data_IF_094309506172
#
_entry.id   IF_094309506172
#
_cell.length_a   1.000
_cell.length_b   1.000
_cell.length_c   1.000
_cell.angle_alpha   90.00
_cell.angle_beta   90.00
_cell.angle_gamma   90.00
#
_symmetry.space_group_name_H-M   'P 1'
#
loop_
_entity.id
_entity.type
_entity.pdbx_description
1 polymer ?
#
# COMPACT_ATOMS: atom_id res chain seq x y z
N UNK A 1 -37.05 -0.29 -11.07
CA UNK A 1 -35.65 -1.39 -11.10
C UNK A 1 -36.27 -2.89 -11.40
N UNK A 2 -35.98 -3.84 -12.72
CA UNK A 2 -35.39 -5.06 -13.10
C UNK A 2 -35.07 -5.79 -12.16
N UNK A 3 -35.65 -6.63 -11.53
CA UNK A 3 -34.88 -7.37 -10.94
C UNK A 3 -34.84 -8.94 -11.47
N UNK A 4 -33.95 -9.29 -11.76
CA UNK A 4 -33.75 -11.08 -12.92
C UNK A 4 -32.97 -11.79 -11.87
N UNK A 5 -33.47 -13.08 -11.57
CA UNK A 5 -33.11 -13.89 -10.45
C UNK A 5 -32.50 -15.18 -11.44
N UNK A 6 -31.06 -15.58 -11.66
CA UNK A 6 -30.23 -16.57 -11.89
C UNK A 6 -29.90 -17.45 -11.42
N UNK A 7 -30.34 -18.97 -11.61
CA UNK A 7 -29.90 -20.02 -10.75
C UNK A 7 -29.06 -21.30 -11.42
N UNK A 8 -28.34 -21.33 -10.43
CA UNK A 8 -26.97 -22.27 -10.79
C UNK A 8 -27.21 -23.62 -9.78
N UNK A 9 -27.03 -25.20 -10.89
CA UNK A 9 -26.86 -26.16 -10.01
C UNK A 9 -25.60 -26.45 -10.06
N UNK A 10 -24.92 -26.84 -8.35
CA UNK A 10 -23.78 -27.42 -8.22
C UNK A 10 -23.77 -28.19 -7.47
N UNK A 11 -22.66 -29.21 -7.32
CA UNK A 11 -22.25 -30.12 -6.62
C UNK A 11 -21.61 -29.99 -5.48
N UNK A 12 -20.82 -28.42 -5.11
CA UNK A 12 -20.44 -28.13 -3.93
C UNK A 12 -20.78 -26.59 -4.18
N UNK A 13 -20.85 -26.09 -2.75
CA UNK A 13 -21.27 -24.77 -2.64
C UNK A 13 -19.78 -24.14 -3.06
N UNK A 14 -19.35 -22.92 -4.44
CA UNK A 14 -18.40 -22.32 -4.75
C UNK A 14 -17.51 -21.58 -3.40
N UNK A 15 -16.46 -21.66 -3.45
CA UNK A 15 -15.40 -20.98 -2.31
C UNK A 15 -15.45 -19.73 -2.54
N UNK A 16 -15.83 -18.79 -3.75
CA UNK A 16 -16.35 -17.77 -4.31
C UNK A 16 -17.23 -17.50 -5.37
N UNK A 17 -17.77 -16.49 -5.69
CA UNK A 17 -18.52 -15.83 -6.70
C UNK A 17 -18.25 -14.51 -7.42
N UNK A 18 -17.96 -14.36 -8.65
CA UNK A 18 -17.06 -13.37 -9.25
C UNK A 18 -18.28 -13.16 -10.65
N UNK A 19 -18.86 -12.03 -10.55
CA UNK A 19 -19.98 -11.42 -11.86
C UNK A 19 -18.79 -10.73 -12.09
N UNK A 20 -18.80 -10.52 -14.01
CA UNK A 20 -17.79 -10.32 -14.74
C UNK A 20 -16.51 -10.12 -14.99
N UNK A 21 -15.74 -11.16 -14.74
CA UNK A 21 -14.33 -11.75 -13.97
C UNK A 21 -13.20 -10.99 -14.74
N UNK A 22 -13.65 -10.86 -16.62
CA UNK A 22 -13.01 -9.78 -16.68
C UNK A 22 -12.84 -8.91 -17.09
N UNK A 23 -13.87 -8.06 -16.29
CA UNK A 23 -14.35 -6.55 -15.92
C UNK A 23 -14.70 -5.73 -17.46
N UNK A 24 -15.62 -6.73 -18.74
CA UNK A 24 -15.82 -6.20 -19.70
C UNK A 24 -17.27 -5.16 -19.84
N UNK A 25 -17.93 -5.29 -18.56
CA UNK A 25 -18.94 -4.50 -18.71
C UNK A 25 -18.71 -3.44 -17.49
N UNK A 26 -19.22 -2.24 -18.21
CA UNK A 26 -19.17 -0.71 -17.79
C UNK A 26 -20.29 -1.05 -16.77
N UNK A 27 -20.21 -1.33 -15.53
CA UNK A 27 -21.08 -1.77 -14.48
C UNK A 27 -19.69 -1.42 -13.17
N UNK A 28 -21.33 -0.96 -11.83
CA UNK A 28 -20.85 -1.23 -10.43
C UNK A 28 -21.14 -2.40 -9.72
N UNK A 29 -20.30 -3.71 -9.62
CA UNK A 29 -20.72 -4.78 -8.75
C UNK A 29 -20.80 -4.54 -7.08
N UNK A 30 -22.29 -4.43 -6.48
CA UNK A 30 -21.86 -4.21 -5.32
C UNK A 30 -22.06 -5.50 -4.30
N UNK A 31 -20.82 -5.91 -3.85
CA UNK A 31 -21.19 -7.58 -3.60
C UNK A 31 -20.70 -8.02 -1.86
N UNK A 32 -21.02 -8.08 -0.95
CA UNK A 32 -20.65 -8.71 -0.37
C UNK A 32 -20.25 -9.93 0.26
N UNK A 33 -18.97 -10.39 0.61
CA UNK A 33 -18.00 -11.47 0.25
C UNK A 33 -18.07 -11.56 2.07
N UNK A 34 -18.15 -13.02 2.67
CA UNK A 34 -17.50 -13.31 3.91
C UNK A 34 -16.11 -13.50 3.82
N UNK A 35 -16.13 -13.46 5.07
CA UNK A 35 -14.35 -12.90 5.13
C UNK A 35 -13.61 -14.75 5.09
N UNK A 36 -14.03 -15.83 4.65
CA UNK A 36 -14.02 -16.70 3.99
C UNK A 36 -13.45 -17.48 2.31
N UNK A 37 -15.00 -16.16 1.83
CA UNK A 37 -14.68 -16.15 0.43
C UNK A 37 -13.55 -14.62 0.26
N UNK A 38 -13.54 -14.20 0.62
CA UNK A 38 -12.59 -13.01 0.38
C UNK A 38 -11.03 -13.66 0.51
N UNK A 39 -10.77 -14.31 1.99
CA UNK A 39 -9.42 -15.01 1.92
C UNK A 39 -9.68 -16.21 0.70
N UNK A 40 -10.12 -16.77 0.33
CA UNK A 40 -10.23 -17.46 -1.27
C UNK A 40 -10.03 -17.06 -2.20
N UNK A 41 -10.91 -15.92 -2.54
CA UNK A 41 -10.57 -15.13 -3.54
C UNK A 41 -9.62 -14.52 -3.87
N UNK A 42 -8.67 -13.79 -2.78
CA UNK A 42 -7.21 -13.08 -2.92
C UNK A 42 -6.16 -14.32 -3.19
N UNK A 43 -6.51 -15.63 -2.84
CA UNK A 43 -5.55 -16.79 -3.09
C UNK A 43 -5.46 -17.60 -4.58
N UNK A 44 -7.01 -17.06 -5.06
CA UNK A 44 -7.15 -17.75 -6.58
C UNK A 44 -7.71 -16.94 -7.45
N UNK A 45 -8.24 -15.85 -7.62
CA UNK A 45 -9.05 -14.95 -8.54
C UNK A 45 -7.62 -14.06 -9.52
N UNK A 46 -8.24 -13.79 -10.76
CA UNK A 46 -7.05 -13.08 -11.55
C UNK A 46 -6.28 -11.94 -10.65
N UNK A 47 -5.38 -11.04 -11.45
CA UNK A 47 -5.02 -10.18 -10.56
C UNK A 47 -5.90 -8.74 -9.94
N UNK A 48 -6.69 -8.37 -10.91
CA UNK A 48 -8.10 -7.27 -9.81
C UNK A 48 -8.75 -7.98 -9.42
N UNK A 49 -9.31 -9.22 -9.42
CA UNK A 49 -9.87 -9.51 -7.93
C UNK A 49 -9.43 -10.38 -6.67
N UNK A 50 -7.84 -10.31 -6.56
CA UNK A 50 -7.15 -10.24 -5.73
C UNK A 50 -6.77 -9.12 -5.18
N UNK A 51 -6.85 -8.02 -5.90
CA UNK A 51 -6.51 -6.28 -5.58
C UNK A 51 -7.82 -5.91 -4.81
N UNK A 52 -8.72 -6.11 -5.20
CA UNK A 52 -10.21 -5.91 -4.79
C UNK A 52 -10.38 -6.71 -3.30
N UNK A 53 -10.12 -8.39 -3.37
CA UNK A 53 -10.00 -9.07 -1.92
C UNK A 53 -9.16 -8.51 -0.79
N UNK A 54 -8.20 -7.85 -1.48
CA UNK A 54 -7.19 -7.50 -0.36
C UNK A 54 -7.88 -6.07 -0.09
N UNK A 55 -8.52 -5.29 -0.57
CA UNK A 55 -8.69 -4.04 -0.36
C UNK A 55 -10.21 -4.42 0.51
N UNK A 56 -11.38 -5.11 0.51
CA UNK A 56 -12.01 -5.35 0.98
C UNK A 56 -11.79 -6.32 2.56
N UNK A 57 -10.92 -7.02 2.59
CA UNK A 57 -10.04 -7.71 3.46
C UNK A 57 -10.06 -6.76 4.72
N UNK A 58 -9.97 -5.08 4.78
CA UNK A 58 -9.88 -4.18 5.61
C UNK A 58 -10.95 -3.69 6.75
N UNK A 59 -12.16 -4.42 5.84
CA UNK A 59 -13.59 -4.28 6.68
C UNK A 59 -12.98 -5.24 7.92
N UNK A 60 -12.28 -6.76 7.74
CA UNK A 60 -12.14 -7.62 8.73
C UNK A 60 -11.10 -7.75 9.02
N UNK A 61 -10.42 -6.29 9.68
CA UNK A 61 -8.90 -6.31 9.90
C UNK A 61 -8.99 -6.96 11.54
N UNK A 62 -10.14 -6.58 12.07
CA UNK A 62 -9.73 -7.35 13.71
C UNK A 62 -9.75 -8.89 13.85
N UNK A 63 -10.12 -9.81 12.45
CA UNK A 63 -9.94 -10.68 12.60
C UNK A 63 -7.97 -11.30 12.26
N UNK A 64 -7.71 -12.22 13.47
CA UNK A 64 -6.07 -12.61 12.90
C UNK A 64 -6.20 -13.10 11.91
N UNK A 65 -7.10 -13.87 11.16
CA UNK A 65 -7.12 -14.73 9.92
C UNK A 65 -6.18 -13.45 8.78
N UNK A 66 -7.45 -12.14 8.89
CA UNK A 66 -7.15 -11.27 7.79
C UNK A 66 -5.39 -11.11 8.12
N UNK A 67 -5.07 -10.20 9.10
CA UNK A 67 -3.94 -9.74 9.41
C UNK A 67 -3.38 -11.00 8.66
N UNK A 68 -2.78 -12.17 9.01
CA UNK A 68 -1.91 -12.66 8.44
C UNK A 68 -2.18 -12.94 7.22
N UNK A 69 -2.90 -12.77 6.20
CA UNK A 69 -3.27 -12.90 4.91
C UNK A 69 -2.88 -11.74 4.60
N UNK A 70 -3.02 -10.44 5.02
CA UNK A 70 -2.89 -9.33 3.94
C UNK A 70 -1.35 -9.23 4.51
N UNK A 71 -0.37 -9.77 5.76
CA UNK A 71 0.72 -9.66 6.05
C UNK A 71 1.68 -10.24 4.63
N UNK A 72 1.07 -11.62 4.24
CA UNK A 72 1.72 -12.75 3.34
C UNK A 72 1.49 -12.48 2.07
N UNK A 73 0.23 -11.57 1.67
CA UNK A 73 -0.18 -10.96 0.31
C UNK A 73 0.99 -9.28 0.25
N UNK A 74 1.14 -8.79 0.97
CA UNK A 74 2.00 -7.59 0.86
C UNK A 74 3.37 -7.64 0.48
N UNK A 75 3.84 -8.63 0.56
CA UNK A 75 5.67 -9.34 0.54
C UNK A 75 5.63 -10.54 -0.49
N UNK A 76 4.30 -11.46 -0.79
CA UNK A 76 4.62 -12.23 -1.59
C UNK A 76 3.61 -12.51 -2.62
N UNK A 77 3.26 -11.97 -3.19
CA UNK A 77 1.73 -11.43 -4.11
C UNK A 77 2.81 -11.19 -5.55
N UNK A 78 2.73 -12.10 -6.59
CA UNK A 78 3.46 -11.66 -7.81
C UNK A 78 2.97 -10.81 -7.91
N UNK A 79 1.77 -10.22 -8.04
CA UNK A 79 1.34 -8.72 -8.50
C UNK A 79 2.19 -7.63 -7.73
N UNK A 80 2.71 -6.08 -7.76
CA UNK A 80 2.88 -5.35 -7.16
C UNK A 80 1.42 -4.70 -7.13
N UNK A 81 0.20 -4.55 -7.75
CA UNK A 81 -1.09 -3.77 -7.36
C UNK A 81 -1.38 -4.65 -6.26
N UNK A 82 -1.31 -6.04 -6.35
CA UNK A 82 -1.79 -6.89 -5.10
C UNK A 82 -1.06 -6.48 -3.78
N UNK A 83 0.34 -6.67 -3.78
CA UNK A 83 1.21 -6.02 -2.35
C UNK A 83 0.75 -4.41 -2.39
N UNK A 84 0.05 -3.92 -3.04
CA UNK A 84 -0.03 -2.49 -2.56
C UNK A 84 -1.40 -2.46 -2.33
N UNK A 85 -2.12 -2.88 -2.90
CA UNK A 85 -3.45 -2.98 -1.67
C UNK A 85 -3.71 -3.80 -0.26
N UNK A 86 -2.77 -5.05 -0.23
CA UNK A 86 -2.60 -5.40 1.15
C UNK A 86 -2.26 -4.37 2.24
N UNK A 87 -0.62 -3.51 2.03
CA UNK A 87 0.29 -3.08 2.41
C UNK A 87 -1.26 -1.57 2.79
N UNK A 88 -1.92 -0.87 2.06
CA UNK A 88 -3.37 0.18 2.40
C UNK A 88 -3.93 -0.55 3.17
N UNK A 89 -4.30 -1.77 2.73
CA UNK A 89 -5.49 -2.18 3.74
C UNK A 89 -5.01 -2.64 5.39
N UNK A 90 -3.72 -3.20 5.49
CA UNK A 90 -3.29 -3.53 6.71
C UNK A 90 -3.09 -2.76 8.25
N UNK A 91 -3.06 -1.55 7.46
CA UNK A 91 -3.22 0.06 8.71
C UNK A 91 -2.04 -0.33 9.60
N UNK A 92 -1.95 -0.40 10.94
CA UNK A 92 -1.33 -0.37 12.38
C UNK A 92 -0.95 -1.68 12.35
N UNK A 93 -2.04 -2.72 12.18
CA UNK A 93 -1.46 -4.14 12.29
C UNK A 93 -0.19 -5.06 11.93
N UNK A 94 0.52 -4.05 10.85
CA UNK A 94 1.82 -4.47 10.70
C UNK A 94 2.82 -4.02 11.19
N UNK A 95 3.75 -4.70 11.80
CA UNK A 95 5.03 -4.18 12.45
C UNK A 95 5.83 -3.25 11.80
N UNK A 96 6.82 -2.33 12.65
CA UNK A 96 7.69 -1.62 12.03
C UNK A 96 8.82 -2.78 11.23
N UNK A 97 9.24 -3.73 12.21
CA UNK A 97 9.96 -4.61 11.31
C UNK A 97 9.64 -5.04 9.95
N UNK A 98 8.21 -5.83 10.15
CA UNK A 98 7.45 -6.24 9.26
C UNK A 98 7.77 -5.17 7.84
N UNK A 99 7.18 -3.59 8.29
CA UNK A 99 7.11 -2.96 6.94
C UNK A 99 8.80 -2.91 6.35
N UNK A 100 9.88 -2.79 7.42
CA UNK A 100 11.33 -2.96 7.09
C UNK A 100 11.55 -3.88 5.88
N UNK A 101 10.77 -5.19 6.30
CA UNK A 101 11.34 -6.59 5.28
C UNK A 101 10.59 -6.38 3.85
N UNK A 102 9.25 -5.76 4.12
CA UNK A 102 8.26 -5.50 2.94
C UNK A 102 9.03 -4.12 2.18
N UNK A 103 9.87 -3.13 2.64
CA UNK A 103 10.58 -2.53 1.65
C UNK A 103 11.64 -2.87 1.39
N UNK A 104 12.60 -3.78 1.76
CA UNK A 104 14.12 -4.28 1.69
C UNK A 104 13.24 -5.18 0.26
N UNK A 105 12.35 -6.47 0.13
CA UNK A 105 12.24 -6.90 -0.27
C UNK A 105 11.29 -6.20 -1.78
N UNK A 106 10.96 -5.44 -1.77
CA UNK A 106 9.87 -4.54 -2.90
C UNK A 106 11.17 -4.05 -3.88
N UNK A 107 10.10 -4.68 -4.87
CA UNK A 107 11.14 -3.83 -6.42
C UNK A 107 10.44 -3.07 -6.97
N UNK A 108 9.11 -2.70 -6.75
CA UNK A 108 8.44 -1.91 -6.82
C UNK A 108 8.44 -0.45 -6.12
N UNK A 109 8.52 0.93 -6.90
CA UNK A 109 8.28 2.11 -6.36
C UNK A 109 6.70 2.32 -5.32
N UNK A 110 5.29 1.72 -6.45
CA UNK A 110 4.66 2.38 -5.74
C UNK A 110 4.51 1.71 -4.34
N UNK A 111 4.75 -0.20 -4.02
CA UNK A 111 4.84 -0.38 -2.73
C UNK A 111 5.16 -0.09 -2.08
N UNK A 112 6.86 0.37 -2.26
CA UNK A 112 7.87 0.89 -1.53
C UNK A 112 7.36 2.48 -0.91
N UNK A 113 6.83 3.07 -1.67
CA UNK A 113 5.97 4.49 -1.40
C UNK A 113 4.91 4.41 -0.29
N UNK A 114 3.74 3.62 -0.29
CA UNK A 114 3.30 3.03 0.38
C UNK A 114 3.91 3.00 1.63
N UNK A 115 4.04 1.92 1.94
CA UNK A 115 5.52 1.36 3.08
C UNK A 115 5.56 2.56 3.86
N UNK A 116 6.72 3.49 3.24
CA UNK A 116 7.15 4.76 4.25
C UNK A 116 6.35 5.82 4.77
N UNK A 117 5.05 5.97 3.60
CA UNK A 117 3.75 5.96 4.54
C UNK A 117 2.79 6.03 5.76
N UNK A 118 3.07 4.45 5.12
CA UNK A 118 2.27 3.80 6.48
C UNK A 118 2.95 3.45 7.42
N UNK A 119 4.32 3.57 7.38
CA UNK A 119 4.97 3.22 8.88
C UNK A 119 5.66 4.55 9.12
N UNK A 120 5.16 5.26 8.46
CA UNK A 120 5.28 7.20 9.11
C UNK A 120 4.26 7.27 9.78
N UNK A 121 3.11 7.11 9.53
CA UNK A 121 1.37 7.02 10.53
C UNK A 121 1.85 6.23 11.56
N UNK A 122 1.97 4.77 11.42
CA UNK A 122 1.97 4.30 12.31
C UNK A 122 3.04 4.00 13.29
N UNK A 123 4.49 4.09 13.50
CA UNK A 123 5.72 3.76 13.52
C UNK A 123 6.89 4.77 13.38
N UNK A 124 6.45 5.97 13.70
CA UNK A 124 7.23 7.70 13.30
C UNK A 124 8.46 7.17 13.73
N UNK A 125 9.06 7.03 14.81
CA UNK A 125 10.62 6.91 15.26
C UNK A 125 11.37 5.63 14.34
N UNK A 126 10.61 4.74 14.60
CA UNK A 126 11.42 3.79 13.41
C UNK A 126 11.21 3.94 12.00
N UNK A 127 10.55 4.66 11.53
CA UNK A 127 9.99 5.33 9.93
C UNK A 127 11.32 6.40 10.27
N UNK A 128 11.67 6.61 10.62
CA UNK A 128 12.35 8.56 10.86
C UNK A 128 13.56 7.98 10.58
N UNK A 129 13.97 6.90 11.42
CA UNK A 129 15.08 5.92 10.94
C UNK A 129 15.56 5.31 10.03
N UNK A 130 14.73 4.40 9.38
CA UNK A 130 14.46 3.71 7.93
C UNK A 130 14.44 4.71 7.09
N UNK A 131 14.05 6.42 7.07
CA UNK A 131 14.69 7.08 5.97
C UNK A 131 15.51 7.39 6.14
N UNK A 132 15.93 8.39 7.19
CA UNK A 132 17.03 8.80 7.40
C UNK A 132 18.44 7.66 6.54
N UNK A 133 18.52 6.31 7.19
CA UNK A 133 19.22 5.01 6.34
C UNK A 133 19.38 4.94 5.17
N UNK A 134 17.89 4.65 4.00
CA UNK A 134 17.88 4.40 2.54
C UNK A 134 17.16 5.82 2.15
N UNK A 135 17.35 6.76 2.25
CA UNK A 135 16.73 8.31 1.61
C UNK A 135 18.13 8.42 0.36
N UNK A 136 19.33 8.19 0.19
CA UNK A 136 20.59 8.26 -0.43
C UNK A 136 20.44 7.15 -1.07
N UNK A 137 19.50 5.71 -1.13
CA UNK A 137 20.24 4.70 -1.55
C UNK A 137 18.58 4.40 -2.83
N UNK A 138 17.57 4.87 -2.18
CA UNK A 138 16.39 4.65 -3.20
C UNK A 138 16.67 4.87 -3.88
N UNK A 139 16.64 4.26 -5.33
CA UNK A 139 16.78 4.46 -7.02
C UNK A 139 15.47 5.39 -7.08
N UNK A 140 14.26 5.71 -6.45
CA UNK A 140 12.90 6.15 -7.16
C UNK A 140 12.87 7.34 -6.54
N UNK A 141 13.01 8.35 -7.78
CA UNK A 141 12.55 9.80 -7.27
C UNK A 141 10.86 9.71 -6.52
N UNK A 142 10.32 9.24 -6.78
CA UNK A 142 8.77 9.04 -6.44
C UNK A 142 8.68 8.95 -4.68
N UNK A 143 10.08 7.49 -4.40
CA UNK A 143 10.17 7.04 -3.03
C UNK A 143 10.56 8.15 -2.60
N UNK A 144 11.71 8.49 -2.60
CA UNK A 144 12.53 9.60 -2.09
C UNK A 144 11.79 11.17 -1.84
N UNK A 145 10.99 11.36 -3.01
CA UNK A 145 10.36 12.22 -2.46
C UNK A 145 9.20 12.19 -1.76
N UNK A 146 8.47 10.88 -1.64
CA UNK A 146 7.78 10.33 -0.05
C UNK A 146 8.36 10.63 1.09
N UNK A 147 9.74 10.05 0.99
CA UNK A 147 10.66 10.04 2.35
C UNK A 147 10.95 11.50 2.64
N UNK A 148 11.19 12.32 2.03
CA UNK A 148 11.34 14.00 1.94
C UNK A 148 10.37 14.47 2.89
N UNK A 149 8.88 14.19 2.30
CA UNK A 149 7.88 14.65 2.80
C UNK A 149 7.50 13.90 4.20
N UNK A 150 8.15 13.17 4.01
CA UNK A 150 7.76 12.13 5.80
C UNK A 150 8.91 12.80 6.47
N UNK A 151 9.76 12.93 6.18
CA UNK A 151 10.70 13.87 6.83
C UNK A 151 10.26 15.40 7.57
N UNK A 152 9.01 16.02 6.62
CA UNK A 152 8.71 17.19 7.03
C UNK A 152 7.22 16.42 8.11
N UNK A 153 7.16 15.53 8.58
CA UNK A 153 6.08 15.08 9.02
C UNK A 153 6.46 14.68 10.73
N UNK A 154 7.71 13.62 10.44
CA UNK A 154 8.05 13.14 11.43
C UNK A 154 9.40 13.11 12.50
N UNK A 155 10.29 14.46 11.31
CA UNK A 155 11.61 14.79 10.82
C UNK A 155 12.24 16.09 12.16
N UNK A 156 12.82 16.60 12.51
CA UNK A 156 13.24 17.80 12.77
C UNK A 156 14.22 18.72 11.99
N UNK A 157 14.81 19.47 12.61
CA UNK A 157 15.72 20.35 12.00
C UNK A 157 16.53 20.05 11.67
N UNK A 158 17.32 18.72 11.88
CA UNK A 158 18.43 18.37 12.06
C UNK A 158 18.54 17.56 10.36
N UNK A 159 17.56 17.54 9.77
CA UNK A 159 16.91 16.83 8.70
C UNK A 159 17.30 18.14 7.52
N UNK A 160 16.81 19.40 7.60
CA UNK A 160 17.31 20.39 6.73
C UNK A 160 18.61 20.18 6.05
N UNK A 161 19.81 19.77 6.43
CA UNK A 161 20.83 19.66 5.84
C UNK A 161 20.54 18.54 4.68
N UNK A 162 19.97 17.72 4.66
CA UNK A 162 19.92 16.29 4.28
C UNK A 162 18.46 16.95 2.80
N UNK A 163 17.71 17.19 3.47
CA UNK A 163 16.81 18.22 2.72
C UNK A 163 16.96 19.12 1.20
N UNK A 164 18.11 19.97 1.77
CA UNK A 164 18.91 20.77 1.22
C UNK A 164 18.96 19.96 -0.14
N UNK A 165 20.10 18.89 0.63
CA UNK A 165 21.07 18.22 -0.82
C UNK A 165 20.22 17.55 -1.75
N UNK A 166 19.06 17.24 -1.30
CA UNK A 166 18.45 16.45 -2.28
C UNK A 166 17.55 17.61 -3.30
N UNK A 167 17.25 19.12 -2.73
CA UNK A 167 16.48 19.87 -3.40
C UNK A 167 16.90 19.88 -5.03
N UNK A 168 18.30 20.15 -5.20
CA UNK A 168 18.15 20.12 -6.47
C UNK A 168 18.95 19.02 -7.34
N UNK A 169 18.23 17.89 -6.75
CA UNK A 169 18.68 16.73 -7.43
C UNK A 169 17.29 16.30 -8.64
N UNK A 170 17.98 16.05 -9.55
CA UNK A 170 17.26 15.94 -11.06
C UNK A 170 16.19 14.60 -11.02
N UNK A 171 15.05 15.56 -11.09
CA UNK A 171 13.74 14.66 -11.22
C UNK A 171 12.83 14.73 -11.96
N UNK A 172 11.88 13.83 -12.81
CA UNK A 172 10.68 14.04 -13.13
C UNK A 172 9.75 15.08 -12.65
N UNK A 173 9.03 16.10 -13.72
CA UNK A 173 8.23 17.30 -13.08
C UNK A 173 8.86 17.99 -11.85
N UNK A 174 9.97 17.91 -11.39
CA UNK A 174 10.63 18.14 -10.67
C UNK A 174 10.11 17.45 -8.89
N UNK A 175 9.49 16.85 -9.28
CA UNK A 175 8.76 15.90 -7.94
C UNK A 175 9.61 15.92 -6.72
N UNK A 176 10.90 15.74 -6.67
CA UNK A 176 12.11 15.18 -5.40
C UNK A 176 12.20 17.53 -5.27
N UNK A 177 12.40 18.33 -5.86
CA UNK A 177 12.45 19.83 -5.24
C UNK A 177 11.21 19.58 -4.97
N UNK A 178 10.15 19.69 -5.63
CA UNK A 178 8.67 20.04 -4.57
C UNK A 178 8.14 19.65 -3.77
N UNK A 179 9.03 18.53 -3.32
CA UNK A 179 8.48 17.85 -1.80
C UNK A 179 9.40 18.54 -0.68
N UNK A 180 11.23 18.57 -1.42
CA UNK A 180 11.63 19.56 -0.33
C UNK A 180 11.42 21.02 -0.36
N UNK A 181 11.33 21.81 -1.28
CA UNK A 181 10.90 23.11 -0.88
C UNK A 181 9.67 23.13 0.35
N UNK A 182 8.54 22.25 -0.10
CA UNK A 182 7.53 22.20 1.20
C UNK A 182 8.03 22.12 2.34
N UNK A 183 8.89 20.84 2.70
CA UNK A 183 9.11 20.08 3.33
C UNK A 183 10.47 21.18 4.07
N UNK A 184 10.55 21.92 3.51
CA UNK A 184 11.63 22.67 4.22
C UNK A 184 10.86 24.42 5.09
N UNK A 185 10.04 24.57 3.83
CA UNK A 185 9.16 25.80 4.42
C UNK A 185 8.42 25.23 5.81
N UNK A 186 8.01 23.76 6.17
CA UNK A 186 7.33 23.23 7.20
C UNK A 186 7.93 23.55 8.40
N UNK A 187 9.65 22.97 8.07
CA UNK A 187 10.61 23.02 9.08
C UNK A 187 11.19 24.13 9.81
N UNK A 188 11.07 24.95 8.66
CA UNK A 188 11.59 26.53 9.26
C UNK A 188 10.58 27.98 10.15
N UNK A 189 9.50 27.01 9.98
CA UNK A 189 8.55 27.48 10.43
C UNK A 189 7.60 28.73 9.70
N UNK A 190 7.50 28.97 8.46
CA UNK A 190 7.17 29.38 7.59
C UNK A 190 6.26 28.86 6.79
#
# INVERSE_FOLDING_TARGET
>A
RKRSIHRFEMNKEPLFVRFDPENDLLIEVNQKLSLNALINKVKRDNVIGRMEAATELSAYIDDPKTVRTLKRIAVHDKSWFVRNAALKSIGSEMSSKDFLIAYIREKHSQPRKTIISKMSNYHANDALKMIRKYIDRDDSYVVQAEMIKQLGNIGDKSDIKKIKSHRDQWSPRKIIRNSAEKTLSKLQGN
#
